data_IF_274313972911
#
_entry.id   IF_274313972911
#
_cell.length_a   1.000
_cell.length_b   1.000
_cell.length_c   1.000
_cell.angle_alpha   90.00
_cell.angle_beta   90.00
_cell.angle_gamma   90.00
#
_symmetry.space_group_name_H-M   'P 1'
#
loop_
_entity.id
_entity.type
_entity.pdbx_description
1 polymer ?
#
# COMPACT_ATOMS: atom_id res chain seq x y z
N UNK A 1 14.67 -21.88 10.00
CA UNK A 1 14.91 -21.81 8.82
C UNK A 1 13.90 -20.48 8.64
N UNK A 2 14.79 -19.56 7.73
CA UNK A 2 13.97 -18.05 7.32
C UNK A 2 13.17 -18.48 6.06
N UNK A 3 11.59 -17.93 6.38
CA UNK A 3 10.62 -18.09 5.33
C UNK A 3 10.94 -17.81 3.55
N UNK A 4 11.36 -16.89 3.91
CA UNK A 4 11.81 -16.06 2.49
C UNK A 4 13.30 -15.81 1.85
N UNK A 5 14.08 -17.01 1.98
CA UNK A 5 15.79 -17.16 1.62
C UNK A 5 15.85 -18.10 0.24
N UNK A 6 14.74 -17.84 -0.82
CA UNK A 6 14.77 -18.13 -1.78
C UNK A 6 15.10 -17.14 -2.79
N UNK A 7 14.91 -17.45 -4.22
CA UNK A 7 15.53 -16.47 -5.19
C UNK A 7 14.35 -15.83 -5.49
N UNK A 8 13.26 -16.24 -5.07
CA UNK A 8 11.86 -14.92 -5.21
C UNK A 8 11.22 -15.04 -3.67
N UNK A 9 11.17 -13.56 -3.23
CA UNK A 9 10.44 -12.83 -1.96
C UNK A 9 10.18 -11.37 -1.51
N UNK A 10 10.22 -10.99 -0.58
CA UNK A 10 9.77 -9.45 -0.64
C UNK A 10 11.13 -9.23 -0.33
N UNK A 11 10.85 -7.84 -1.03
CA UNK A 11 12.05 -6.82 -0.99
C UNK A 11 12.33 -6.60 0.34
N UNK A 12 13.92 -5.93 0.58
CA UNK A 12 14.22 -5.55 1.90
C UNK A 12 13.28 -4.40 2.64
N UNK A 13 12.44 -3.42 1.54
CA UNK A 13 11.71 -2.57 2.25
C UNK A 13 10.12 -2.91 2.50
N UNK A 14 9.63 -3.92 1.83
CA UNK A 14 8.53 -4.58 2.27
C UNK A 14 8.57 -5.51 3.68
N UNK A 15 9.64 -6.21 3.55
CA UNK A 15 10.03 -7.03 4.66
C UNK A 15 10.18 -5.97 6.20
N UNK A 16 10.89 -4.52 6.14
CA UNK A 16 11.00 -3.79 7.33
C UNK A 16 9.66 -3.21 7.90
N UNK A 17 8.35 -3.50 7.20
CA UNK A 17 7.38 -3.01 7.61
C UNK A 17 5.70 -3.98 7.58
N UNK A 18 6.35 -5.60 7.22
CA UNK A 18 5.61 -6.84 7.65
C UNK A 18 5.32 -7.34 8.70
N UNK A 19 6.22 -6.41 9.49
CA UNK A 19 5.67 -6.63 11.48
C UNK A 19 4.94 -6.17 11.55
N UNK A 20 4.27 -4.78 10.78
CA UNK A 20 2.61 -4.23 11.29
C UNK A 20 2.04 -4.35 9.87
N UNK A 21 0.82 -4.93 10.37
CA UNK A 21 -0.15 -5.21 9.10
C UNK A 21 -0.75 -3.79 8.25
N UNK A 22 -1.01 -3.47 8.98
CA UNK A 22 -1.00 -1.81 8.50
C UNK A 22 -0.40 -1.05 7.62
N UNK A 23 1.35 -0.81 8.28
CA UNK A 23 2.30 -0.25 8.02
C UNK A 23 2.76 -0.95 6.41
N UNK A 24 2.70 -1.93 6.54
CA UNK A 24 2.68 -3.07 5.30
C UNK A 24 1.32 -2.47 4.34
N UNK A 25 0.10 -2.19 4.66
CA UNK A 25 -0.69 -1.70 4.03
C UNK A 25 -0.65 -0.83 3.28
N UNK A 26 -0.22 0.19 3.99
CA UNK A 26 0.45 1.87 3.50
C UNK A 26 1.63 1.66 2.43
N UNK A 27 2.13 0.54 2.50
CA UNK A 27 3.43 0.60 1.66
C UNK A 27 3.15 0.51 0.37
N UNK A 28 1.73 -0.11 0.15
CA UNK A 28 1.49 -0.51 -0.66
C UNK A 28 0.10 0.37 -1.47
N UNK A 29 -0.26 1.04 -1.31
CA UNK A 29 -1.32 2.10 -1.05
C UNK A 29 -0.78 3.54 -0.72
N UNK A 30 -0.25 4.47 -1.78
CA UNK A 30 0.70 5.49 -1.47
C UNK A 30 -0.55 6.57 -1.26
N UNK A 31 0.34 7.53 -0.67
CA UNK A 31 -0.76 8.75 -0.09
C UNK A 31 -1.69 9.68 -1.68
N UNK A 32 -0.42 9.45 -2.67
CA UNK A 32 -0.92 10.13 -3.97
C UNK A 32 -2.26 9.59 -4.43
N UNK A 33 -2.43 7.90 -4.20
CA UNK A 33 -3.45 6.83 -5.01
C UNK A 33 -5.13 7.29 -3.78
N UNK A 34 -4.62 7.72 -2.53
CA UNK A 34 -5.97 7.90 -1.45
C UNK A 34 -5.92 9.30 -2.16
N UNK A 35 -5.27 10.31 -2.25
CA UNK A 35 -5.56 12.18 -3.02
C UNK A 35 -6.56 11.54 -4.39
N UNK A 36 -6.18 10.90 -5.00
CA UNK A 36 -7.04 10.81 -6.69
C UNK A 36 -7.83 10.37 -5.99
N UNK A 37 -8.27 9.01 -5.33
CA UNK A 37 -9.74 8.60 -5.16
C UNK A 37 -10.39 9.78 -4.35
N UNK A 38 -9.49 10.46 -3.74
CA UNK A 38 -10.96 11.49 -2.63
C UNK A 38 -11.24 12.40 -3.48
N UNK A 39 -10.42 13.26 -4.29
CA UNK A 39 -10.83 13.75 -5.40
C UNK A 39 -11.93 13.69 -6.29
N UNK A 40 -11.41 12.24 -7.08
CA UNK A 40 -12.70 11.64 -7.97
C UNK A 40 -13.98 11.45 -7.17
N UNK A 41 -14.16 10.73 -6.00
CA UNK A 41 -15.03 10.79 -5.03
C UNK A 41 -16.00 11.86 -4.66
N UNK A 42 -14.99 12.72 -4.61
CA UNK A 42 -15.83 13.96 -4.54
C UNK A 42 -16.50 15.21 -5.51
N UNK A 43 -16.37 14.59 -6.51
CA UNK A 43 -16.48 15.09 -7.55
C UNK A 43 -17.66 14.64 -8.04
N UNK A 44 -18.06 13.50 -7.95
CA UNK A 44 -19.27 12.57 -8.22
C UNK A 44 -20.50 13.20 -7.56
N UNK A 45 -20.49 13.86 -6.47
CA UNK A 45 -21.54 14.41 -5.62
C UNK A 45 -22.26 15.86 -6.39
N UNK A 46 -20.82 16.15 -7.25
CA UNK A 46 -21.07 17.91 -7.81
C UNK A 46 -21.96 17.39 -9.32
N UNK A 47 -22.09 15.85 -10.29
CA UNK A 47 -22.11 15.48 -11.68
C UNK A 47 -23.30 15.08 -11.67
N UNK A 48 -23.96 15.30 -10.43
CA UNK A 48 -25.50 14.55 -10.50
C UNK A 48 -26.84 15.87 -10.18
#
# INVERSE_FOLDING_TARGET
>A
MPLYDGSSGPTRSALAYATNPLAIFYFFLPKELWRKIAEETNTYPLAC
#
